data_IF_786674224538
#
_entry.id   IF_786674224538
#
_cell.length_a   1.000
_cell.length_b   1.000
_cell.length_c   1.000
_cell.angle_alpha   90.00
_cell.angle_beta   90.00
_cell.angle_gamma   90.00
#
_symmetry.space_group_name_H-M   'P 1'
#
loop_
_entity.id
_entity.type
_entity.pdbx_description
1 polymer ?
#
# COMPACT_ATOMS: atom_id res chain seq x y z
N UNK A 1 23.79 30.98 -40.19
CA UNK A 1 22.74 31.45 -38.81
C UNK A 1 22.64 29.95 -38.52
N UNK A 2 22.74 30.32 -37.69
CA UNK A 2 22.71 29.15 -36.40
C UNK A 2 21.64 28.11 -36.78
N UNK A 3 22.26 26.74 -36.21
CA UNK A 3 21.06 25.62 -35.69
C UNK A 3 20.70 25.69 -34.39
N UNK A 4 19.23 25.36 -33.94
CA UNK A 4 18.96 25.84 -32.72
C UNK A 4 19.37 24.23 -31.72
N UNK A 5 19.81 24.80 -30.66
CA UNK A 5 20.51 23.49 -29.65
C UNK A 5 19.25 22.98 -29.02
N UNK A 6 18.24 21.82 -29.21
CA UNK A 6 17.36 21.38 -28.08
C UNK A 6 17.94 21.17 -27.43
N UNK A 7 17.72 21.82 -26.11
CA UNK A 7 18.30 21.23 -24.56
C UNK A 7 17.58 19.70 -24.53
N UNK A 8 18.37 18.73 -24.40
CA UNK A 8 17.78 17.52 -24.27
C UNK A 8 17.41 17.55 -22.36
N UNK A 9 16.70 17.99 -22.28
CA UNK A 9 16.82 17.22 -20.72
C UNK A 9 16.71 15.71 -20.52
N UNK A 10 17.78 15.36 -19.30
CA UNK A 10 18.06 14.03 -19.14
C UNK A 10 17.08 13.61 -17.71
N UNK A 11 15.68 13.05 -18.12
CA UNK A 11 15.24 12.72 -16.64
C UNK A 11 15.79 11.39 -16.06
N UNK A 12 16.20 11.57 -14.88
CA UNK A 12 16.69 10.84 -14.07
C UNK A 12 15.71 10.23 -12.80
N UNK A 13 15.41 9.22 -13.13
CA UNK A 13 13.74 8.63 -12.73
C UNK A 13 14.72 7.96 -11.48
N UNK A 14 14.18 8.63 -10.09
CA UNK A 14 14.56 7.86 -8.72
C UNK A 14 13.98 6.60 -8.33
N UNK A 15 14.07 5.75 -8.25
CA UNK A 15 13.27 4.55 -7.98
C UNK A 15 12.61 4.92 -6.41
N UNK A 16 11.49 5.34 -6.50
CA UNK A 16 10.88 5.85 -5.17
C UNK A 16 10.57 3.99 -4.09
N UNK A 17 11.25 3.81 -2.93
CA UNK A 17 11.17 2.61 -2.32
C UNK A 17 9.86 3.19 -1.74
N UNK A 18 8.42 3.13 -2.19
CA UNK A 18 7.55 2.74 -1.17
C UNK A 18 7.59 1.80 -0.27
N UNK A 19 7.41 2.71 1.48
CA UNK A 19 6.95 1.77 2.54
C UNK A 19 5.57 0.93 2.20
N UNK A 20 5.48 -0.43 1.59
CA UNK A 20 4.03 -0.93 1.05
C UNK A 20 3.56 -0.90 1.97
N UNK A 21 2.60 -0.03 1.59
CA UNK A 21 1.44 0.15 2.52
C UNK A 21 -0.13 0.33 2.11
N UNK A 22 -1.08 -0.50 2.62
CA UNK A 22 -2.45 -0.70 2.58
C UNK A 22 -3.34 0.71 3.45
N UNK A 23 -3.48 1.14 2.82
CA UNK A 23 -4.59 2.74 3.43
C UNK A 23 -6.04 2.52 3.13
N UNK A 24 -7.12 2.80 3.93
CA UNK A 24 -8.32 2.91 3.54
C UNK A 24 -9.19 3.34 4.79
N UNK A 25 -10.43 3.39 4.54
CA UNK A 25 -11.75 3.54 5.55
C UNK A 25 -12.47 2.59 5.43
N UNK A 26 -13.31 2.40 6.58
CA UNK A 26 -14.29 1.71 7.19
C UNK A 26 -15.47 2.25 7.20
N UNK A 27 -16.26 2.33 6.48
CA UNK A 27 -17.90 2.53 6.60
C UNK A 27 -18.94 2.15 6.52
N UNK A 28 -19.88 2.01 7.16
CA UNK A 28 -21.18 0.84 7.45
C UNK A 28 -21.99 1.83 7.75
N UNK A 29 -23.41 1.61 7.45
CA UNK A 29 -24.34 2.50 8.06
C UNK A 29 -24.68 3.52 7.63
N UNK A 30 -23.94 4.17 6.37
CA UNK A 30 -23.55 5.59 6.03
C UNK A 30 -22.39 6.54 6.89
N UNK A 31 -21.89 6.10 7.81
CA UNK A 31 -20.73 6.78 8.68
C UNK A 31 -19.72 5.80 8.59
N UNK A 32 -18.37 6.65 9.14
CA UNK A 32 -17.41 5.88 10.09
C UNK A 32 -17.60 4.82 10.79
N UNK A 33 -16.26 3.77 10.54
CA UNK A 33 -16.33 2.84 11.58
C UNK A 33 -15.01 3.07 12.74
N UNK A 34 -15.09 3.61 13.69
CA UNK A 34 -14.17 3.97 14.69
C UNK A 34 -13.87 2.36 15.54
N UNK A 35 -12.41 2.27 15.95
CA UNK A 35 -11.96 0.85 16.11
C UNK A 35 -12.11 -0.22 15.55
N UNK A 36 -12.42 -0.44 14.42
CA UNK A 36 -12.52 -1.43 13.90
C UNK A 36 -11.39 -2.38 13.55
N UNK A 37 -11.69 -3.28 14.33
CA UNK A 37 -10.06 -4.04 13.58
C UNK A 37 -10.10 -4.55 12.04
N UNK A 38 -8.79 -4.12 11.48
CA UNK A 38 -8.22 -4.35 9.94
C UNK A 38 -7.24 -5.42 10.09
N UNK A 39 -7.54 -6.38 9.86
CA UNK A 39 -6.22 -7.73 9.49
C UNK A 39 -6.00 -7.93 8.17
N UNK A 40 -4.74 -7.70 7.40
CA UNK A 40 -4.20 -8.10 6.14
C UNK A 40 -4.23 -9.56 6.53
N UNK A 41 -4.47 -10.71 5.05
CA UNK A 41 -4.01 -11.84 4.96
C UNK A 41 -3.32 -12.05 3.45
N UNK A 42 -2.18 -12.79 3.42
CA UNK A 42 -1.63 -13.26 2.51
C UNK A 42 -3.17 -14.77 1.85
N UNK A 43 -3.35 -14.41 0.52
CA UNK A 43 -3.85 -15.92 0.54
C UNK A 43 -2.70 -16.72 -0.83
N UNK A 44 -3.12 -18.08 -0.42
CA UNK A 44 -2.36 -19.18 -1.36
C UNK A 44 -3.19 -20.64 -1.58
N UNK A 45 -2.86 -21.76 -1.62
CA UNK A 45 -3.36 -22.69 -1.93
C UNK A 45 -3.02 -23.50 -0.45
N UNK A 46 -3.03 -22.90 0.47
CA UNK A 46 -2.94 -23.17 2.19
C UNK A 46 -4.10 -22.25 2.87
N UNK A 47 -3.94 -22.60 4.01
CA UNK A 47 -4.59 -21.83 5.37
C UNK A 47 -3.94 -19.76 4.88
N UNK A 48 -4.81 -19.05 4.68
CA UNK A 48 -3.85 -17.67 4.87
C UNK A 48 -3.06 -17.45 5.58
N UNK A 49 -2.10 -16.28 5.61
CA UNK A 49 -1.10 -16.12 6.64
C UNK A 49 -1.64 -14.66 6.95
N UNK A 50 -1.65 -14.72 7.98
CA UNK A 50 -1.49 -12.89 8.70
C UNK A 50 -0.27 -12.82 8.87
N UNK A 51 -0.68 -11.07 7.95
CA UNK A 51 0.57 -10.18 7.46
C UNK A 51 0.46 -9.20 8.49
N UNK A 52 -0.31 -8.63 8.96
CA UNK A 52 -0.39 -7.42 9.79
C UNK A 52 -2.15 -6.94 10.56
N UNK A 53 -2.29 -6.47 10.77
CA UNK A 53 -3.63 -6.01 11.65
C UNK A 53 -3.28 -4.67 12.46
N UNK A 54 -4.23 -3.50 12.03
CA UNK A 54 -4.60 -2.45 12.73
C UNK A 54 -5.64 -2.26 13.18
N UNK A 55 -6.16 -0.90 14.26
CA UNK A 55 -7.43 -0.43 14.13
C UNK A 55 -7.91 0.58 13.53
N UNK A 56 -8.56 0.95 12.99
CA UNK A 56 -8.95 2.20 12.76
C UNK A 56 -9.61 3.38 13.74
N UNK A 57 -8.93 4.11 13.26
CA UNK A 57 -8.78 5.96 13.74
C UNK A 57 -10.38 6.33 14.11
N UNK A 58 -10.79 7.31 14.54
CA UNK A 58 -12.30 7.79 14.81
C UNK A 58 -12.82 8.41 13.68
N UNK A 59 -12.20 8.28 12.63
CA UNK A 59 -13.05 8.64 11.66
C UNK A 59 -13.01 7.49 10.61
N UNK A 60 -12.43 6.76 11.04
CA UNK A 60 -12.58 4.95 10.16
C UNK A 60 -11.64 4.76 9.19
N UNK A 61 -10.46 5.87 9.08
CA UNK A 61 -9.12 5.78 8.82
C UNK A 61 -8.04 4.69 9.20
N UNK A 62 -7.66 3.81 8.54
CA UNK A 62 -6.43 2.75 8.12
C UNK A 62 -5.36 2.77 7.74
N UNK A 63 -4.05 2.64 8.40
CA UNK A 63 -3.20 2.36 7.79
C UNK A 63 -2.49 0.91 8.28
N UNK A 64 -1.97 0.43 7.29
CA UNK A 64 -0.93 -1.15 7.73
C UNK A 64 -0.21 -1.47 6.37
N UNK A 65 1.10 -1.41 6.73
CA UNK A 65 2.46 -1.49 6.85
C UNK A 65 2.36 -3.34 6.35
N UNK A 66 2.99 -3.32 5.08
CA UNK A 66 3.20 -5.07 4.37
C UNK A 66 4.37 -5.39 5.12
N UNK A 67 4.63 -6.64 5.86
CA UNK A 67 5.68 -6.94 5.45
C UNK A 67 6.83 -7.13 5.30
N UNK A 68 8.17 -7.21 4.69
CA UNK A 68 9.04 -7.09 3.60
C UNK A 68 9.82 -8.66 2.70
N UNK A 69 8.72 -9.54 4.03
CA UNK A 69 8.78 -11.28 3.84
C UNK A 69 7.84 -11.87 3.04
N UNK A 70 6.68 -10.94 3.18
CA UNK A 70 5.39 -11.49 2.59
C UNK A 70 5.30 -12.32 1.01
N UNK A 71 6.57 -12.19 0.32
CA UNK A 71 6.73 -12.76 -1.16
C UNK A 71 6.82 -13.58 -1.19
N UNK A 72 7.36 -14.40 -0.11
CA UNK A 72 7.98 -15.73 -0.50
C UNK A 72 6.55 -17.11 -0.33
N UNK A 73 5.61 -16.09 -0.38
CA UNK A 73 4.79 -17.43 -0.16
C UNK A 73 3.44 -16.97 -1.62
N UNK A 74 3.73 -16.01 -2.31
CA UNK A 74 2.86 -15.53 -2.97
C UNK A 74 2.89 -15.64 -4.41
N UNK A 75 2.00 -16.78 -4.65
CA UNK A 75 2.06 -17.31 -6.57
C UNK A 75 1.90 -15.86 -7.01
N UNK A 76 2.84 -15.83 -8.50
CA UNK A 76 2.88 -14.92 -9.22
C UNK A 76 2.38 -16.02 -10.82
#
# INVERSE_FOLDING_TARGET
MALPSFLRAIIIAVPAAADERVTGRVEGGGGDIAAADVTLWAAGLGAPKKLGETQTTDDGSFELKIPDDWNEDGVL
#
